data_IF_347634918151
#
_entry.id   IF_347634918151
#
_cell.length_a   1.000
_cell.length_b   1.000
_cell.length_c   1.000
_cell.angle_alpha   90.00
_cell.angle_beta   90.00
_cell.angle_gamma   90.00
#
_symmetry.space_group_name_H-M   'P 1'
#
loop_
_entity.id
_entity.type
_entity.pdbx_description
1 polymer ?
#
# COMPACT_ATOMS: atom_id res chain seq x y z
N UNK A 1 9.24 13.50 -10.67
CA UNK A 1 8.65 13.81 -9.41
C UNK A 1 9.58 13.82 -8.43
N UNK A 2 9.32 15.11 -6.97
CA UNK A 2 10.60 15.58 -6.50
C UNK A 2 10.80 14.84 -5.04
N UNK A 3 10.02 14.48 -4.65
CA UNK A 3 10.09 13.61 -3.35
C UNK A 3 8.82 12.73 -3.24
N UNK A 4 8.65 11.86 -2.43
CA UNK A 4 7.75 11.04 -1.88
C UNK A 4 7.60 10.69 -0.07
N UNK A 5 6.71 11.07 0.14
CA UNK A 5 6.21 10.01 1.46
C UNK A 5 6.06 8.59 1.51
N UNK A 6 6.52 7.40 2.50
CA UNK A 6 5.74 5.90 2.18
C UNK A 6 3.91 6.05 2.12
N UNK A 7 3.51 6.47 2.74
CA UNK A 7 2.26 6.42 2.86
C UNK A 7 1.56 6.87 1.22
N UNK A 8 2.22 7.32 0.31
CA UNK A 8 2.00 7.92 -0.77
C UNK A 8 2.80 6.97 -1.93
N UNK A 9 3.84 6.88 -1.46
CA UNK A 9 4.44 5.43 -2.28
C UNK A 9 3.66 4.02 -2.12
N UNK A 10 3.45 3.21 -1.40
CA UNK A 10 1.91 2.60 -0.92
C UNK A 10 0.92 2.45 -1.93
N UNK A 11 0.46 3.90 -1.75
CA UNK A 11 -1.07 4.05 -2.81
C UNK A 11 -0.53 4.28 -4.15
N UNK A 12 0.65 4.63 -4.55
CA UNK A 12 0.85 4.40 -5.93
C UNK A 12 1.20 3.39 -6.40
N UNK A 13 1.62 2.24 -5.39
CA UNK A 13 2.06 0.70 -6.17
C UNK A 13 0.47 0.60 -6.18
N UNK A 14 -0.30 0.38 -5.20
CA UNK A 14 -1.44 -0.23 -5.04
C UNK A 14 -1.92 0.12 -6.54
N UNK A 15 -2.21 1.77 -6.45
CA UNK A 15 -3.14 2.27 -8.10
C UNK A 15 -2.12 1.68 -9.46
N UNK A 16 -1.03 1.28 -9.31
CA UNK A 16 -0.65 0.93 -10.26
C UNK A 16 -0.94 -0.56 -10.69
N UNK A 17 -0.69 -1.36 -10.20
CA UNK A 17 -0.98 -2.77 -9.63
C UNK A 17 -2.83 -3.26 -9.90
N UNK A 18 -3.53 -2.16 -9.77
CA UNK A 18 -4.88 -2.30 -9.77
C UNK A 18 -5.05 -1.77 -11.34
N UNK A 19 -4.49 -0.73 -12.15
CA UNK A 19 -4.53 -0.39 -13.15
C UNK A 19 -4.20 -1.61 -14.55
N UNK A 20 -2.96 -2.05 -13.96
CA UNK A 20 -2.77 -3.49 -14.78
C UNK A 20 -3.42 -4.56 -14.49
N UNK A 21 -3.81 -4.79 -13.40
CA UNK A 21 -4.62 -5.77 -13.13
C UNK A 21 -5.89 -5.94 -13.67
N UNK A 22 -6.31 -4.22 -14.12
CA UNK A 22 -7.82 -4.16 -15.05
C UNK A 22 -7.35 -4.15 -15.80
N UNK A 23 -6.62 -4.03 -17.14
CA UNK A 23 -5.72 -4.18 -18.24
C UNK A 23 -5.95 -5.86 -18.69
N UNK A 24 -5.60 -6.46 -17.71
CA UNK A 24 -4.64 -7.84 -18.12
C UNK A 24 -6.31 -8.71 -17.58
N UNK A 25 -7.06 -8.50 -16.34
CA UNK A 25 -8.20 -8.82 -16.16
C UNK A 25 -9.40 -8.52 -17.38
N UNK A 26 -9.60 -7.75 -18.05
CA UNK A 26 -10.57 -6.97 -18.97
C UNK A 26 -10.00 -7.88 -20.44
N UNK A 27 -9.14 -7.99 -20.90
CA UNK A 27 -7.98 -8.73 -21.56
C UNK A 27 -8.52 -9.99 -21.36
N UNK A 28 -8.16 -10.62 -20.60
CA UNK A 28 -8.67 -11.99 -20.70
C UNK A 28 -10.35 -12.74 -20.37
N UNK A 29 -10.85 -11.33 -19.61
CA UNK A 29 -12.56 -11.80 -19.50
C UNK A 29 -13.20 -11.40 -21.18
N UNK A 30 -12.51 -10.87 -22.20
CA UNK A 30 -12.70 -10.42 -23.19
C UNK A 30 -12.56 -11.65 -24.12
N UNK A 31 -11.24 -12.13 -24.24
CA UNK A 31 -10.72 -13.64 -24.49
C UNK A 31 -11.89 -14.82 -24.40
N UNK A 32 -12.13 -14.97 -23.02
CA UNK A 32 -12.93 -16.37 -22.07
C UNK A 32 -14.61 -15.60 -23.06
N UNK A 33 -15.12 -14.59 -23.16
CA UNK A 33 -15.86 -14.58 -24.22
C UNK A 33 -15.54 -14.63 -24.89
N UNK A 34 -15.41 -14.21 -25.84
CA UNK A 34 -15.14 -14.50 -27.30
C UNK A 34 -14.89 -16.56 -27.65
N UNK A 35 -14.24 -16.96 -26.67
CA UNK A 35 -14.45 -18.90 -26.85
C UNK A 35 -15.43 -18.97 -25.98
N UNK A 36 -16.00 -18.44 -25.22
CA UNK A 36 -17.95 -18.85 -24.84
C UNK A 36 -18.93 -18.58 -25.89
N UNK A 37 -18.85 -17.93 -26.47
CA UNK A 37 -19.62 -17.41 -27.99
C UNK A 37 -20.03 -18.73 -28.94
N UNK A 38 -19.49 -19.82 -28.56
CA UNK A 38 -19.67 -20.94 -29.40
C UNK A 38 -21.04 -21.76 -29.28
N UNK A 39 -21.20 -22.54 -30.14
CA UNK A 39 -22.01 -23.74 -29.65
C UNK A 39 -21.88 -24.74 -28.53
N UNK A 40 -20.56 -24.88 -27.73
CA UNK A 40 -20.82 -25.67 -26.46
C UNK A 40 -20.07 -24.87 -25.50
N UNK A 41 -20.56 -23.03 -25.58
CA UNK A 41 -19.82 -22.16 -24.70
C UNK A 41 -20.13 -22.70 -23.31
N UNK A 42 -21.45 -23.44 -23.09
CA UNK A 42 -21.88 -23.07 -21.47
C UNK A 42 -21.04 -24.72 -21.26
N UNK A 43 -20.77 -25.57 -21.65
CA UNK A 43 -19.46 -26.38 -21.09
C UNK A 43 -18.46 -26.25 -21.09
N UNK A 44 -17.91 -25.03 -21.86
CA UNK A 44 -16.53 -25.02 -21.95
C UNK A 44 -16.41 -23.70 -20.65
N UNK A 45 -17.24 -23.20 -21.02
CA UNK A 45 -17.01 -22.03 -19.09
C UNK A 45 -16.96 -23.04 -17.94
N UNK A 46 -17.69 -23.89 -17.69
CA UNK A 46 -17.75 -25.49 -16.96
C UNK A 46 -16.51 -25.56 -16.56
N UNK A 47 -15.59 -26.35 -18.08
CA UNK A 47 -14.69 -27.00 -17.89
C UNK A 47 -13.35 -25.64 -17.25
N UNK A 48 -13.70 -24.59 -18.06
CA UNK A 48 -12.41 -23.34 -17.24
C UNK A 48 -12.47 -23.61 -15.58
N UNK A 49 -13.82 -23.45 -15.28
CA UNK A 49 -13.92 -23.24 -13.79
C UNK A 49 -13.61 -24.33 -13.19
N UNK A 50 -14.34 -25.43 -13.78
CA UNK A 50 -13.24 -26.55 -13.06
C UNK A 50 -11.67 -27.00 -12.94
N UNK A 51 -11.29 -26.25 -14.00
CA UNK A 51 -9.70 -26.24 -14.15
C UNK A 51 -9.35 -24.98 -13.07
N UNK A 52 -9.66 -24.54 -12.63
CA UNK A 52 -9.69 -23.74 -11.19
C UNK A 52 -9.33 -24.49 -9.83
N UNK A 53 -9.90 -25.81 -9.97
CA UNK A 53 -9.51 -26.53 -8.96
C UNK A 53 -9.85 -26.09 -7.74
N UNK A 54 -11.14 -25.59 -7.72
CA UNK A 54 -11.57 -25.28 -6.13
C UNK A 54 -12.42 -26.33 -5.61
N UNK A 55 -12.08 -26.97 -4.54
CA UNK A 55 -12.08 -27.65 -3.58
C UNK A 55 -14.04 -27.72 -3.05
N UNK A 56 -14.53 -26.66 -3.61
CA UNK A 56 -15.84 -26.62 -2.88
C UNK A 56 -16.89 -26.29 -4.03
N UNK A 57 -16.53 -27.07 -5.50
CA UNK A 57 -17.53 -26.98 -6.44
C UNK A 57 -17.39 -27.81 -7.25
N UNK A 58 -19.02 -28.85 -7.41
CA UNK A 58 -18.95 -30.15 -8.03
C UNK A 58 -18.40 -29.85 -9.59
N UNK A 59 -17.45 -30.42 -9.89
CA UNK A 59 -17.28 -30.59 -11.82
C UNK A 59 -18.37 -31.03 -12.37
N UNK A 60 -18.67 -30.51 -13.79
CA UNK A 60 -19.26 -30.44 -14.73
C UNK A 60 -20.17 -29.25 -14.87
N UNK A 61 -20.19 -28.22 -14.54
CA UNK A 61 -20.80 -27.27 -14.91
C UNK A 61 -21.36 -26.53 -15.83
N UNK A 62 -22.58 -26.51 -15.79
CA UNK A 62 -22.92 -25.81 -17.16
C UNK A 62 -24.23 -24.18 -16.73
N UNK A 63 -23.25 -23.33 -17.93
CA UNK A 63 -23.78 -21.91 -17.44
C UNK A 63 -24.65 -21.75 -18.94
N UNK A 64 -26.09 -21.82 -18.57
CA UNK A 64 -27.02 -21.55 -19.60
C UNK A 64 -26.99 -20.48 -20.66
N UNK A 65 -26.56 -19.22 -19.87
CA UNK A 65 -25.62 -18.08 -20.87
C UNK A 65 -24.81 -17.47 -21.03
N UNK A 66 -23.25 -18.50 -21.36
CA UNK A 66 -21.97 -18.09 -20.73
C UNK A 66 -21.31 -16.60 -21.14
N UNK A 67 -22.04 -16.51 -22.51
CA UNK A 67 -21.83 -14.90 -23.06
C UNK A 67 -22.01 -13.53 -21.69
N UNK A 68 -23.38 -13.40 -21.51
CA UNK A 68 -23.72 -13.03 -20.60
C UNK A 68 -23.24 -12.90 -18.77
N UNK A 69 -23.09 -13.99 -18.52
CA UNK A 69 -22.17 -14.77 -17.31
C UNK A 69 -20.84 -14.25 -17.35
N UNK A 70 -20.37 -14.14 -18.27
CA UNK A 70 -18.35 -13.65 -18.88
C UNK A 70 -19.06 -11.98 -18.44
N UNK A 71 -19.93 -11.71 -19.38
CA UNK A 71 -19.86 -10.06 -19.42
C UNK A 71 -20.30 -9.58 -18.23
N UNK A 72 -21.19 -10.26 -17.36
CA UNK A 72 -21.18 -9.69 -15.79
C UNK A 72 -20.20 -10.18 -15.01
N UNK A 73 -19.33 -10.59 -15.05
CA UNK A 73 -17.92 -10.96 -14.26
C UNK A 73 -16.78 -10.00 -14.77
N UNK A 74 -17.09 -9.49 -16.00
CA UNK A 74 -16.09 -8.30 -16.70
C UNK A 74 -16.94 -6.92 -15.79
N UNK A 75 -17.89 -6.80 -15.63
CA UNK A 75 -18.61 -5.76 -15.14
C UNK A 75 -18.17 -5.64 -13.53
N UNK A 76 -18.46 -7.19 -13.24
CA UNK A 76 -17.93 -7.28 -11.58
C UNK A 76 -16.64 -6.71 -11.24
N UNK A 77 -15.92 -7.52 -12.19
CA UNK A 77 -14.22 -6.85 -11.79
C UNK A 77 -14.11 -4.95 -11.89
N UNK A 78 -14.58 -4.39 -13.17
CA UNK A 78 -14.33 -3.44 -12.85
C UNK A 78 -15.57 -2.45 -11.92
N UNK A 79 -16.54 -3.10 -11.44
CA UNK A 79 -16.92 -2.53 -10.13
C UNK A 79 -15.85 -2.21 -8.82
N UNK A 80 -15.44 -4.04 -8.98
CA UNK A 80 -14.48 -4.19 -7.94
C UNK A 80 -13.11 -3.62 -7.80
N UNK A 81 -13.12 -2.77 -9.02
CA UNK A 81 -11.41 -2.46 -8.89
C UNK A 81 -11.61 -1.16 -8.63
N UNK A 82 -12.93 -0.25 -8.86
CA UNK A 82 -13.29 0.83 -8.26
C UNK A 82 -13.71 0.90 -6.99
N UNK A 83 -13.95 -0.07 -6.38
CA UNK A 83 -13.94 -0.34 -4.74
C UNK A 83 -12.44 -0.18 -4.23
N UNK A 84 -11.76 -0.97 -4.81
CA UNK A 84 -9.96 -1.01 -4.38
C UNK A 84 -9.53 -0.07 -4.11
N UNK A 85 -9.73 1.07 -5.57
CA UNK A 85 -9.03 2.49 -5.91
C UNK A 85 -9.10 3.46 -4.99
N UNK A 86 -10.66 3.59 -4.34
CA UNK A 86 -11.32 4.03 -3.37
C UNK A 86 -10.41 3.79 -2.32
N UNK A 87 -10.95 2.63 -1.91
CA UNK A 87 -10.17 1.89 -0.73
C UNK A 87 -9.17 2.06 0.03
N UNK A 88 -7.79 2.12 -1.12
CA UNK A 88 -6.46 2.81 -1.65
C UNK A 88 -6.55 3.87 -1.07
N UNK A 89 -7.05 5.12 -1.91
CA UNK A 89 -7.52 5.92 -0.93
C UNK A 89 -7.95 6.64 0.19
N UNK A 90 -9.05 6.20 0.53
CA UNK A 90 -9.09 6.04 1.85
C UNK A 90 -7.75 5.78 2.97
N UNK A 91 -6.42 4.05 2.44
CA UNK A 91 -5.81 3.87 3.72
C UNK A 91 -4.99 4.97 3.59
N UNK A 92 -4.47 5.73 2.11
CA UNK A 92 -3.48 6.41 2.21
C UNK A 92 -4.11 7.28 3.01
N UNK A 93 -4.84 8.15 2.51
CA UNK A 93 -5.66 9.59 3.80
C UNK A 93 -5.33 9.54 5.01
N UNK A 94 -5.24 8.11 5.39
CA UNK A 94 -5.26 7.75 6.94
C UNK A 94 -3.71 7.45 6.97
N UNK A 95 -3.19 7.21 6.61
CA UNK A 95 -1.71 6.69 6.51
C UNK A 95 -0.82 7.55 6.54
N UNK A 96 -1.42 9.15 5.19
CA UNK A 96 -0.11 9.95 5.21
C UNK A 96 -0.52 11.02 6.09
N UNK A 97 -1.20 10.81 7.44
CA UNK A 97 -1.59 11.91 8.24
C UNK A 97 -0.91 11.26 9.40
N UNK A 98 -0.80 10.04 9.80
CA UNK A 98 0.13 9.20 10.51
C UNK A 98 1.22 9.43 10.10
N UNK A 99 2.41 9.20 9.23
CA UNK A 99 3.46 10.07 8.34
C UNK A 99 3.88 11.44 8.62
N UNK A 100 2.87 11.87 8.01
CA UNK A 100 2.85 13.41 8.97
C UNK A 100 3.25 13.77 10.06
N UNK A 101 2.45 13.63 11.30
CA UNK A 101 2.48 13.43 12.47
C UNK A 101 4.27 13.11 12.93
N UNK A 102 4.06 11.97 12.04
CA UNK A 102 4.78 11.00 12.87
C UNK A 102 6.64 11.63 12.63
N UNK A 103 6.80 12.01 11.25
CA UNK A 103 8.03 12.57 10.96
C UNK A 103 8.15 14.47 10.89
N UNK A 104 7.05 15.10 10.58
CA UNK A 104 7.16 16.05 10.25
C UNK A 104 7.14 17.07 12.40
N UNK A 105 8.01 17.72 12.82
CA UNK A 105 8.14 18.65 13.94
C UNK A 105 7.28 19.93 13.25
N UNK A 106 7.27 20.47 12.06
CA UNK A 106 6.52 21.38 12.00
C UNK A 106 4.92 21.19 11.69
N UNK A 107 4.42 20.00 11.73
CA UNK A 107 2.70 19.18 11.69
C UNK A 107 2.80 19.63 12.91
N UNK A 108 3.36 18.43 13.85
CA UNK A 108 3.63 18.84 15.28
C UNK A 108 3.53 20.08 15.97
N UNK A 109 3.72 20.85 15.53
CA UNK A 109 4.32 22.51 16.28
C UNK A 109 3.25 23.41 15.34
N UNK A 110 2.48 23.49 14.26
CA UNK A 110 2.53 24.31 13.53
C UNK A 110 0.39 24.10 13.18
N UNK A 111 -0.02 22.50 13.27
CA UNK A 111 -0.91 21.87 13.32
C UNK A 111 -1.64 21.59 14.67
N UNK A 112 -2.64 22.12 14.92
CA UNK A 112 -3.33 21.96 16.73
C UNK A 112 -3.49 20.75 16.85
N UNK A 113 -4.16 20.06 15.97
CA UNK A 113 -5.04 19.18 15.65
C UNK A 113 -3.92 17.93 15.79
N UNK A 114 -2.81 18.02 15.51
CA UNK A 114 -2.15 17.19 15.33
C UNK A 114 -1.20 17.25 16.69
N UNK A 115 -0.89 18.08 17.36
CA UNK A 115 -0.27 18.51 18.20
C UNK A 115 -0.07 16.99 19.70
N UNK A 116 0.50 16.27 19.55
CA UNK A 116 0.37 15.02 20.21
C UNK A 116 2.31 15.22 21.11
N UNK A 117 2.61 14.05 22.13
CA UNK A 117 3.80 13.98 22.62
C UNK A 117 4.54 12.37 21.69
N UNK A 118 5.03 13.07 21.16
CA UNK A 118 6.04 11.95 19.92
C UNK A 118 7.34 11.34 20.21
N UNK A 119 7.48 10.06 20.03
CA UNK A 119 8.34 9.73 20.18
C UNK A 119 8.51 8.14 18.92
N UNK A 120 9.65 8.37 18.41
CA UNK A 120 9.82 7.58 16.83
C UNK A 120 9.75 5.80 17.25
N UNK A 121 10.44 5.57 18.60
CA UNK A 121 10.61 4.58 19.52
C UNK A 121 10.37 4.69 20.84
N UNK A 122 10.34 3.36 21.59
CA UNK A 122 10.16 3.33 22.56
C UNK A 122 10.34 2.03 23.59
N UNK A 123 10.58 2.21 24.72
CA UNK A 123 10.83 0.60 25.57
C UNK A 123 10.34 -0.01 25.56
N UNK A 124 9.82 -1.26 25.45
CA UNK A 124 8.67 -2.31 25.63
C UNK A 124 8.71 -2.54 27.29
N UNK A 125 7.76 -2.91 28.01
CA UNK A 125 8.10 -3.56 29.27
C UNK A 125 9.13 -4.82 29.48
N UNK A 126 9.66 -5.38 28.57
CA UNK A 126 10.48 -6.37 28.55
C UNK A 126 11.98 -5.87 27.92
N UNK A 127 11.96 -4.61 27.52
CA UNK A 127 13.18 -3.82 27.18
C UNK A 127 14.11 -3.80 26.36
N UNK A 128 12.90 -3.76 24.90
CA UNK A 128 13.08 -3.90 23.84
C UNK A 128 12.66 -2.55 23.56
N UNK A 129 13.48 -1.92 22.30
CA UNK A 129 13.00 -0.55 21.50
C UNK A 129 11.50 -1.05 20.47
N UNK A 130 10.58 -0.43 20.82
CA UNK A 130 9.48 -0.63 19.72
C UNK A 130 9.44 0.64 19.00
N UNK A 131 8.49 0.21 18.33
CA UNK A 131 7.73 1.42 17.48
C UNK A 131 6.82 1.97 18.15
N UNK A 132 6.60 2.98 18.30
CA UNK A 132 5.06 4.05 19.02
C UNK A 132 4.04 4.16 18.38
N UNK A 133 2.78 3.71 18.68
CA UNK A 133 1.50 3.90 18.12
C UNK A 133 0.89 5.14 18.13
N UNK A 134 1.74 5.93 18.63
CA UNK A 134 0.90 7.73 18.75
C UNK A 134 0.38 7.92 17.37
N UNK A 135 0.87 8.28 16.21
CA UNK A 135 1.04 8.37 15.75
C UNK A 135 -0.52 8.24 14.44
N UNK A 136 -1.14 6.75 14.68
CA UNK A 136 -2.15 5.88 14.03
C UNK A 136 -3.17 6.04 14.38
N UNK A 137 -3.33 7.14 15.82
CA UNK A 137 -4.54 7.45 16.31
C UNK A 137 -4.99 8.67 15.53
N UNK A 138 -4.14 9.34 15.09
CA UNK A 138 -4.47 10.64 14.21
C UNK A 138 -5.30 10.39 12.96
N UNK A 139 -4.42 9.18 12.25
CA UNK A 139 -5.21 8.36 11.08
C UNK A 139 -6.18 8.50 11.82
N UNK A 140 -6.63 7.74 12.52
CA UNK A 140 -8.09 7.51 12.74
C UNK A 140 -9.52 8.21 13.29
N UNK A 141 -8.67 9.57 13.40
CA UNK A 141 -9.69 10.63 13.29
C UNK A 141 -9.88 11.29 12.18
N UNK A 142 -9.75 10.92 11.36
CA UNK A 142 -10.44 10.92 9.92
C UNK A 142 -11.87 10.09 9.91
N UNK A 143 -12.83 10.68 9.43
CA UNK A 143 -14.62 10.08 9.52
C UNK A 143 -14.74 9.27 8.05
N UNK A 144 -15.65 10.03 7.95
CA UNK A 144 -15.87 9.23 6.44
C UNK A 144 -15.88 10.04 5.12
N UNK A 145 -15.46 9.10 3.86
CA UNK A 145 -14.62 9.80 2.58
C UNK A 145 -15.37 11.39 2.03
N UNK A 146 -16.39 11.27 2.85
CA UNK A 146 -17.17 12.60 1.90
C UNK A 146 -16.46 14.25 2.44
N UNK A 147 -16.57 14.00 4.06
CA UNK A 147 -15.43 15.12 4.18
C UNK A 147 -13.79 15.09 4.60
N UNK A 148 -13.46 13.99 3.96
CA UNK A 148 -11.95 13.76 3.83
C UNK A 148 -10.66 14.47 3.18
N UNK A 149 -11.56 15.02 2.40
CA UNK A 149 -10.75 16.28 1.90
C UNK A 149 -10.42 17.69 2.48
N UNK A 150 -11.66 17.87 3.50
CA UNK A 150 -11.93 19.16 4.06
C UNK A 150 -11.26 19.04 5.89
N UNK A 151 -11.16 17.32 5.98
CA UNK A 151 -10.45 17.02 7.35
C UNK A 151 -9.07 17.18 7.07
N UNK A 152 -8.83 16.51 6.45
CA UNK A 152 -7.26 17.04 5.82
C UNK A 152 -6.71 18.20 5.59
N UNK A 153 -7.72 18.89 4.86
CA UNK A 153 -7.62 20.29 5.36
C UNK A 153 -7.17 21.04 6.22
N UNK A 154 -8.13 20.92 7.38
CA UNK A 154 -8.52 21.38 8.40
C UNK A 154 -7.50 21.14 9.58
N UNK A 155 -7.19 19.65 9.42
CA UNK A 155 -6.22 19.13 10.24
C UNK A 155 -4.84 19.42 9.83
N UNK A 156 -4.35 19.95 8.87
CA UNK A 156 -2.67 20.05 8.24
C UNK A 156 -2.54 21.74 7.66
N UNK A 157 -3.64 21.99 7.68
CA UNK A 157 -3.24 23.63 6.74
C UNK A 157 -3.54 23.35 4.87
N UNK A 158 -3.49 22.29 4.58
CA UNK A 158 -3.15 21.76 3.16
C UNK A 158 -4.41 22.75 2.81
N UNK A 159 -4.07 23.10 1.21
CA UNK A 159 -5.20 23.93 0.75
C UNK A 159 -5.50 23.32 -0.71
N UNK A 160 -6.26 22.66 -1.09
CA UNK A 160 -6.69 22.47 -1.97
C UNK A 160 -6.35 23.13 -3.40
N UNK A 161 -5.68 23.11 -4.39
CA UNK A 161 -5.25 24.19 -5.71
C UNK A 161 -6.93 24.48 -6.18
N UNK A 162 -7.01 25.31 -7.52
CA UNK A 162 -7.70 25.79 -7.91
C UNK A 162 -7.95 24.48 -8.94
N UNK A 163 -6.49 24.11 -9.59
CA UNK A 163 -7.13 23.41 -10.49
C UNK A 163 -7.63 21.86 -10.13
N UNK A 164 -7.43 21.41 -8.57
CA UNK A 164 -8.24 20.44 -8.16
C UNK A 164 -9.76 20.59 -7.85
N UNK A 165 -10.08 21.68 -6.90
CA UNK A 165 -11.62 22.01 -7.03
C UNK A 165 -12.47 21.68 -8.22
N UNK A 166 -11.66 22.25 -9.35
CA UNK A 166 -12.54 22.02 -10.41
C UNK A 166 -12.59 20.63 -11.01
N UNK A 167 -12.04 19.70 -10.30
CA UNK A 167 -12.11 18.35 -10.85
C UNK A 167 -12.84 17.42 -9.55
N UNK A 168 -13.06 18.36 -8.38
CA UNK A 168 -13.45 17.93 -7.39
C UNK A 168 -14.58 16.80 -7.66
N UNK A 169 -15.96 17.33 -8.40
CA UNK A 169 -17.08 16.87 -8.66
C UNK A 169 -16.74 15.11 -9.38
N UNK A 170 -15.65 15.12 -10.12
CA UNK A 170 -15.59 13.79 -10.16
C UNK A 170 -14.97 12.83 -9.27
N UNK A 171 -14.11 12.96 -8.24
CA UNK A 171 -14.10 12.19 -6.95
C UNK A 171 -14.91 12.13 -6.56
N UNK A 172 -16.39 13.16 -6.37
CA UNK A 172 -17.65 13.33 -5.63
C UNK A 172 -18.04 11.91 -6.61
N UNK A 173 -18.02 11.87 -7.64
CA UNK A 173 -18.83 10.93 -8.14
C UNK A 173 -18.61 9.30 -8.17
N UNK A 174 -16.95 9.33 -8.41
CA UNK A 174 -16.38 8.37 -7.48
C UNK A 174 -16.61 7.67 -6.34
N UNK A 175 -16.53 8.51 -5.81
CA UNK A 175 -17.26 8.02 -4.23
C UNK A 175 -18.83 8.05 -4.27
N UNK A 176 -19.54 8.44 -4.92
CA UNK A 176 -20.83 7.93 -5.09
C UNK A 176 -20.80 6.30 -5.91
N UNK A 177 -20.35 6.35 -6.69
CA UNK A 177 -20.04 5.00 -7.17
C UNK A 177 -19.45 4.12 -6.58
N UNK A 178 -19.25 3.92 -5.73
CA UNK A 178 -18.27 3.02 -4.92
C UNK A 178 -19.31 2.97 -3.85
N UNK A 179 -20.11 3.85 -3.54
CA UNK A 179 -20.90 3.62 -2.01
C UNK A 179 -22.23 2.80 -2.70
N UNK A 180 -22.77 2.66 -3.71
CA UNK A 180 -23.90 2.04 -4.68
C UNK A 180 -23.40 0.93 -4.64
N UNK A 181 -21.83 0.89 -5.14
CA UNK A 181 -21.85 -0.53 -5.42
C UNK A 181 -21.64 -1.55 -3.92
N UNK A 182 -20.90 -0.83 -3.08
CA UNK A 182 -20.79 -1.68 -1.63
C UNK A 182 -21.90 -1.38 -0.90
N UNK A 183 -23.12 -0.53 -0.71
CA UNK A 183 -23.94 -0.96 0.13
C UNK A 183 -25.89 -1.16 -0.84
N UNK A 184 -25.57 -1.15 -2.09
CA UNK A 184 -26.90 -0.94 -2.63
C UNK A 184 -26.72 -2.12 -4.39
N UNK A 185 -25.99 -3.15 -3.94
CA UNK A 185 -25.15 -4.11 -4.79
C UNK A 185 -25.07 -3.43 -6.44
N UNK A 186 -25.08 -2.40 -6.03
CA UNK A 186 -24.28 -1.70 -7.61
C UNK A 186 -25.57 -0.76 -8.07
N UNK A 187 -27.00 -0.76 -7.35
CA UNK A 187 -28.19 -0.28 -8.04
C UNK A 187 -27.94 1.09 -7.92
N UNK A 188 -27.86 2.21 -9.15
CA UNK A 188 -28.02 3.33 -9.54
C UNK A 188 -29.33 4.56 -8.48
N UNK A 189 -29.24 5.22 -7.50
CA UNK A 189 -30.14 5.69 -7.26
C UNK A 189 -30.20 7.19 -7.85
N UNK A 190 -31.16 8.32 -7.82
CA UNK A 190 -32.16 9.22 -8.18
C UNK A 190 -30.79 10.49 -8.05
N UNK A 191 -30.53 10.67 -6.93
CA UNK A 191 -29.23 11.08 -6.68
C UNK A 191 -27.81 10.84 -7.53
N UNK A 192 -27.49 9.80 -7.44
CA UNK A 192 -26.45 9.43 -8.68
C UNK A 192 -26.64 9.67 -10.04
N UNK A 193 -27.52 9.63 -10.24
CA UNK A 193 -28.21 9.95 -11.67
C UNK A 193 -27.66 11.26 -11.82
N UNK A 194 -28.70 11.96 -11.33
CA UNK A 194 -28.38 13.38 -11.16
C UNK A 194 -27.66 14.27 -11.38
N UNK A 195 -26.22 13.98 -10.32
CA UNK A 195 -25.18 14.33 -10.17
C UNK A 195 -24.41 14.02 -11.14
N UNK A 196 -24.47 12.25 -11.93
CA UNK A 196 -23.81 12.35 -13.20
C UNK A 196 -23.60 12.92 -14.47
N UNK A 197 -25.03 13.44 -14.27
CA UNK A 197 -25.72 14.09 -15.64
C UNK A 197 -25.46 15.61 -15.38
N UNK A 198 -25.21 16.08 -13.91
CA UNK A 198 -24.85 17.44 -14.30
C UNK A 198 -23.87 17.95 -14.77
N UNK A 199 -24.19 19.66 -14.96
CA UNK A 199 -23.32 20.22 -15.37
C UNK A 199 -21.35 20.50 -14.83
N UNK A 200 -21.77 20.51 -13.61
CA UNK A 200 -20.65 20.15 -12.82
C UNK A 200 -19.53 19.22 -12.48
N UNK A 201 -19.85 18.16 -12.79
CA UNK A 201 -19.54 16.92 -13.24
C UNK A 201 -19.03 16.86 -14.60
N UNK A 202 -19.61 17.28 -15.82
CA UNK A 202 -19.10 17.77 -17.03
C UNK A 202 -18.40 18.62 -17.54
N UNK A 203 -18.56 19.69 -16.65
CA UNK A 203 -16.87 20.86 -16.79
C UNK A 203 -16.02 19.95 -15.97
N UNK A 204 -15.88 19.51 -15.20
CA UNK A 204 -14.87 18.37 -14.39
C UNK A 204 -14.15 17.72 -15.18
N UNK A 205 -15.15 16.80 -15.73
CA UNK A 205 -14.81 15.85 -16.82
C UNK A 205 -13.44 16.34 -17.87
N UNK A 206 -14.33 17.81 -18.64
CA UNK A 206 -13.37 18.58 -20.15
C UNK A 206 -12.16 19.37 -19.38
N UNK A 207 -12.07 19.62 -17.47
CA UNK A 207 -11.26 20.36 -16.91
C UNK A 207 -9.98 19.09 -16.69
N UNK A 208 -10.20 18.07 -16.08
CA UNK A 208 -9.59 16.68 -16.38
C UNK A 208 -8.93 16.53 -17.44
N UNK A 209 -9.65 16.77 -18.04
CA UNK A 209 -8.82 16.23 -20.48
C UNK A 209 -7.84 17.36 -20.40
N UNK A 210 -8.08 18.44 -20.15
CA UNK A 210 -7.15 19.71 -19.88
C UNK A 210 -6.11 19.80 -19.52
N UNK A 211 -6.15 19.36 -18.37
CA UNK A 211 -5.11 19.86 -17.18
C UNK A 211 -4.20 18.33 -17.24
N UNK A 212 -4.34 17.34 -17.33
CA UNK A 212 -4.31 16.04 -16.19
C UNK A 212 -4.32 14.91 -17.54
N UNK A 213 -4.66 14.55 -18.31
CA UNK A 213 -5.07 13.80 -19.39
C UNK A 213 -3.74 13.95 -20.30
N UNK A 214 -3.28 12.49 -20.66
CA UNK A 214 -2.32 12.58 -21.78
C UNK A 214 -2.64 12.44 -22.88
N UNK A 215 -3.63 11.65 -23.20
CA UNK A 215 -4.57 10.55 -23.64
C UNK A 215 -6.00 11.18 -23.83
N UNK A 216 -6.92 10.52 -25.10
CA UNK A 216 -8.32 10.85 -24.67
C UNK A 216 -8.96 10.13 -23.25
N UNK A 217 -9.83 10.60 -23.04
CA UNK A 217 -10.71 10.08 -21.82
C UNK A 217 -12.02 9.13 -22.21
N UNK A 218 -12.21 8.29 -21.35
CA UNK A 218 -12.81 7.70 -21.99
C UNK A 218 -14.45 8.39 -21.15
N UNK A 219 -15.31 8.48 -21.80
CA UNK A 219 -16.40 9.07 -21.49
C UNK A 219 -17.58 8.62 -20.41
N UNK A 220 -17.70 9.61 -19.52
CA UNK A 220 -18.69 9.34 -18.48
C UNK A 220 -19.67 7.86 -18.16
N UNK A 221 -19.26 7.09 -17.32
CA UNK A 221 -20.55 6.46 -17.79
C UNK A 221 -22.20 6.66 -17.36
N UNK A 222 -23.09 5.60 -18.02
CA UNK A 222 -24.07 6.17 -18.11
C UNK A 222 -25.00 5.72 -17.00
N UNK A 223 -25.32 6.63 -16.15
CA UNK A 223 -25.55 6.12 -14.98
C UNK A 223 -27.11 6.09 -15.41
N UNK A 224 -28.17 5.07 -14.93
CA UNK A 224 -29.57 5.65 -15.38
C UNK A 224 -30.25 4.65 -14.03
N UNK A 225 -31.34 5.87 -13.34
CA UNK A 225 -31.80 5.12 -11.84
C UNK A 225 -32.60 3.67 -12.01
N UNK A 226 -32.26 2.70 -10.87
CA UNK A 226 -32.85 1.19 -11.16
C UNK A 226 -31.93 -0.05 -11.90
N UNK A 227 -31.12 0.51 -12.68
CA UNK A 227 -30.30 -0.59 -13.38
C UNK A 227 -28.66 0.08 -12.51
N UNK A 228 -28.19 -1.43 -12.41
CA UNK A 228 -26.94 -1.49 -12.11
C UNK A 228 -25.87 -0.76 -12.52
N UNK A 229 -24.70 -0.33 -11.74
CA UNK A 229 -23.84 0.54 -12.20
C UNK A 229 -22.81 -0.58 -13.08
N UNK A 230 -22.58 0.20 -14.38
CA UNK A 230 -21.73 -0.76 -15.39
C UNK A 230 -20.59 0.37 -15.62
N UNK A 231 -19.60 -0.35 -15.68
CA UNK A 231 -17.96 0.87 -16.01
C UNK A 231 -17.45 0.17 -16.78
N UNK A 232 -16.37 0.79 -17.36
CA UNK A 232 -15.59 0.33 -18.34
C UNK A 232 -14.66 0.00 -17.63
N UNK A 233 -13.78 -0.49 -18.02
CA UNK A 233 -12.10 -0.90 -17.22
C UNK A 233 -11.57 0.53 -17.59
N UNK A 234 -11.69 1.41 -18.71
CA UNK A 234 -11.33 2.60 -18.95
C UNK A 234 -11.45 3.54 -17.87
N UNK A 235 -13.09 3.65 -17.36
CA UNK A 235 -13.60 4.22 -16.31
C UNK A 235 -13.32 3.98 -14.84
N UNK A 236 -13.15 2.46 -14.59
CA UNK A 236 -12.08 1.65 -13.52
C UNK A 236 -10.67 2.83 -13.40
N UNK A 237 -9.54 2.66 -13.83
CA UNK A 237 -8.66 3.43 -14.41
C UNK A 237 -8.98 4.99 -14.42
N UNK A 238 -9.52 5.88 -15.17
CA UNK A 238 -10.05 7.23 -14.84
C UNK A 238 -10.42 7.32 -13.59
N UNK A 239 -11.24 6.94 -12.79
CA UNK A 239 -11.22 7.38 -11.50
C UNK A 239 -10.44 7.04 -11.24
N UNK A 240 -9.65 6.19 -10.68
CA UNK A 240 -8.03 5.86 -10.15
C UNK A 240 -7.06 6.98 -10.50
N UNK A 241 -7.34 7.34 -11.41
CA UNK A 241 -6.59 8.92 -11.56
C UNK A 241 -7.20 9.77 -11.12
N UNK A 242 -7.84 10.39 -11.64
CA UNK A 242 -8.98 11.28 -10.29
C UNK A 242 -7.95 11.18 -8.93
N UNK A 243 -8.36 10.05 -8.21
CA UNK A 243 -8.16 10.36 -7.49
C UNK A 243 -6.25 10.09 -7.07
N UNK A 244 -5.75 9.94 -7.80
CA UNK A 244 -4.29 10.02 -7.65
C UNK A 244 -4.07 11.18 -7.75
N UNK A 245 -4.29 12.40 -8.36
CA UNK A 245 -3.86 13.62 -8.54
C UNK A 245 -4.24 14.23 -7.23
N UNK A 246 -5.63 13.84 -6.28
CA UNK A 246 -5.74 14.58 -4.71
C UNK A 246 -4.39 13.74 -3.90
N UNK A 247 -4.17 12.44 -4.41
CA UNK A 247 -2.95 11.75 -3.28
C UNK A 247 -1.99 12.64 -3.56
N UNK A 248 -1.13 13.13 -4.88
CA UNK A 248 -0.06 13.38 -5.44
C UNK A 248 -0.27 15.22 -4.52
N UNK A 249 -1.03 15.62 -4.89
CA UNK A 249 -1.10 17.08 -4.23
C UNK A 249 -0.85 17.43 -2.43
N UNK A 250 -1.62 16.08 -2.05
CA UNK A 250 -1.31 16.11 -0.83
C UNK A 250 -0.08 15.76 -0.19
N UNK A 251 0.56 14.65 -1.11
CA UNK A 251 1.73 14.34 -1.09
C UNK A 251 2.68 14.98 -1.20
N UNK A 252 3.10 16.06 -1.98
CA UNK A 252 3.98 17.46 -2.47
C UNK A 252 4.01 18.29 -1.51
N UNK A 253 2.83 19.17 -0.57
CA UNK A 253 2.40 19.45 0.05
C UNK A 253 3.09 18.81 1.84
N UNK A 254 2.94 17.53 1.54
CA UNK A 254 3.84 16.83 3.11
C UNK A 254 5.41 17.03 3.03
N UNK A 255 5.75 16.66 1.72
CA UNK A 255 6.82 16.51 1.37
C UNK A 255 8.00 18.16 1.81
N UNK A 256 7.24 18.94 1.78
CA UNK A 256 7.66 20.21 1.19
C UNK A 256 7.68 20.30 3.20
N UNK A 257 6.73 20.04 3.85
CA UNK A 257 7.28 20.32 5.01
C UNK A 257 8.18 19.82 6.25
N UNK A 258 8.82 18.04 5.25
CA UNK A 258 9.88 17.47 5.65
C UNK A 258 11.13 17.96 5.71
N UNK A 259 11.75 17.84 6.58
CA UNK A 259 12.95 18.81 6.51
C UNK A 259 13.99 16.86 5.98
N UNK A 260 15.44 17.49 5.22
CA UNK A 260 16.26 16.15 5.23
C UNK A 260 16.30 15.12 6.22
N UNK A 261 16.85 15.87 7.54
CA UNK A 261 16.78 14.72 8.96
C UNK A 261 15.50 14.01 8.87
N UNK A 262 14.08 14.43 8.84
CA UNK A 262 13.07 13.39 8.82
C UNK A 262 13.33 12.83 7.69
N UNK A 263 13.06 12.65 6.16
CA UNK A 263 13.38 12.09 5.46
C UNK A 263 14.20 10.87 6.06
N UNK A 264 15.39 10.85 6.57
CA UNK A 264 16.17 9.94 7.08
C UNK A 264 15.63 9.62 8.15
N UNK A 265 14.83 9.92 8.99
CA UNK A 265 14.20 9.31 10.37
C UNK A 265 12.97 8.18 9.59
N UNK A 266 12.19 8.63 8.61
CA UNK A 266 11.26 7.92 7.50
C UNK A 266 12.11 6.61 7.01
N UNK A 267 13.10 6.80 6.34
CA UNK A 267 14.08 6.04 5.92
C UNK A 267 14.55 4.78 6.34
N UNK A 268 15.15 5.70 8.12
CA UNK A 268 14.93 4.62 9.18
C UNK A 268 14.13 3.68 9.62
N UNK A 269 13.15 4.34 10.03
CA UNK A 269 11.55 3.90 10.25
C UNK A 269 11.15 2.66 9.65
N UNK A 270 11.06 2.90 8.14
CA UNK A 270 9.99 1.77 6.98
C UNK A 270 11.33 0.85 6.70
N UNK A 271 12.81 0.90 7.09
CA UNK A 271 13.72 -0.51 6.48
C UNK A 271 13.90 -0.75 7.87
N UNK A 272 14.30 -0.46 8.87
CA UNK A 272 14.87 -0.72 10.08
C UNK A 272 13.69 -1.33 11.10
N UNK A 273 12.57 -0.57 11.72
CA UNK A 273 11.78 -0.81 12.76
C UNK A 273 10.39 -1.42 11.95
N UNK A 274 9.99 -1.43 10.85
CA UNK A 274 8.84 -2.19 11.11
C UNK A 274 9.09 -3.26 9.89
N UNK A 275 8.76 -4.29 10.58
CA UNK A 275 9.55 -5.68 10.33
C UNK A 275 8.44 -6.46 9.17
N UNK A 276 7.70 -6.27 9.12
CA UNK A 276 6.34 -6.70 7.75
C UNK A 276 6.46 -5.80 6.92
N UNK A 277 7.74 -4.88 6.18
CA UNK A 277 7.76 -3.88 5.06
C UNK A 277 7.60 -4.47 3.84
N UNK A 278 6.92 -4.52 2.67
CA UNK A 278 7.13 -5.23 1.82
C UNK A 278 8.44 -4.77 1.13
N UNK A 279 8.94 -3.30 0.88
CA UNK A 279 10.01 -3.12 0.37
C UNK A 279 11.46 -3.38 1.13
N UNK A 280 11.60 -3.60 1.97
CA UNK A 280 12.46 -4.39 3.65
C UNK A 280 13.17 -5.55 2.62
N UNK A 281 14.27 -5.25 2.48
CA UNK A 281 15.19 -6.17 1.52
C UNK A 281 16.26 -6.38 2.16
N UNK A 282 16.99 -7.68 2.59
CA UNK A 282 17.80 -8.10 2.73
C UNK A 282 19.29 -7.94 2.34
N UNK A 283 19.03 -7.34 0.94
CA UNK A 283 20.42 -7.29 0.04
C UNK A 283 21.63 -6.21 0.31
N UNK A 284 21.17 -5.60 1.08
CA UNK A 284 22.12 -4.50 1.36
C UNK A 284 22.74 -4.72 2.60
N UNK A 285 24.29 -5.05 2.34
CA UNK A 285 25.59 -5.29 3.23
C UNK A 285 25.52 -4.68 4.98
N UNK A 286 25.14 -3.73 5.05
CA UNK A 286 24.81 -2.70 6.11
C UNK A 286 23.67 -1.42 6.61
N UNK A 287 23.26 -1.34 7.37
CA UNK A 287 22.18 -0.31 7.85
C UNK A 287 21.96 0.73 6.67
N UNK A 288 23.36 1.63 6.65
CA UNK A 288 23.38 2.69 5.81
C UNK A 288 22.37 2.16 4.32
N UNK A 289 23.11 1.42 3.42
CA UNK A 289 22.89 0.56 2.38
C UNK A 289 21.17 0.35 2.43
N UNK A 290 20.59 0.10 3.45
CA UNK A 290 18.86 0.01 3.27
C UNK A 290 18.48 0.84 3.94
N UNK A 291 18.54 2.13 4.41
CA UNK A 291 18.03 3.45 4.89
C UNK A 291 18.21 4.13 3.28
N UNK A 292 19.58 4.26 2.84
CA UNK A 292 19.75 4.77 1.36
C UNK A 292 19.09 4.24 0.45
N UNK A 293 19.00 2.82 0.34
CA UNK A 293 17.48 2.29 -0.50
C UNK A 293 16.43 2.51 -0.56
N UNK A 294 15.86 3.13 0.81
CA UNK A 294 14.25 3.85 0.78
C UNK A 294 14.60 5.08 -0.01
N UNK A 295 16.12 5.78 0.70
CA UNK A 295 15.73 6.86 0.15
C UNK A 295 16.07 7.47 -1.16
N UNK A 296 16.54 6.47 -1.89
CA UNK A 296 16.61 6.72 -3.81
C UNK A 296 15.69 6.05 -4.21
N UNK A 297 14.59 4.96 -3.79
CA UNK A 297 13.50 4.37 -4.77
C UNK A 297 12.67 4.59 -4.44
N UNK A 298 12.61 4.24 -3.03
CA UNK A 298 11.30 4.80 -2.57
C UNK A 298 10.71 6.30 -2.50
N UNK A 299 11.66 6.82 -1.84
CA UNK A 299 11.37 8.20 -1.82
C UNK A 299 11.75 9.35 -2.73
N UNK A 300 12.87 8.80 -3.64
CA UNK A 300 13.21 9.43 -4.91
C UNK A 300 13.42 10.92 -4.09
N UNK A 301 14.23 11.23 -2.95
CA UNK A 301 15.36 11.96 -2.47
C UNK A 301 16.59 11.81 -3.20
N UNK A 302 16.75 12.69 -4.23
CA UNK A 302 18.27 13.03 -5.08
C UNK A 302 19.26 13.04 -4.45
N UNK A 303 19.35 14.09 -3.23
CA UNK A 303 20.51 13.82 -2.61
C UNK A 303 21.60 13.33 -2.38
N UNK A 304 21.33 11.68 -2.51
CA UNK A 304 21.99 10.59 -1.68
C UNK A 304 23.22 10.44 -2.03
N UNK A 305 24.26 11.13 -2.88
CA UNK A 305 25.23 11.06 -2.86
C UNK A 305 26.03 12.13 -1.89
N UNK A 306 24.79 12.90 -1.01
CA UNK A 306 25.19 13.69 -0.19
C UNK A 306 24.82 12.84 1.30
N UNK A 307 23.95 11.96 1.10
CA UNK A 307 23.83 11.34 2.17
C UNK A 307 24.55 10.02 2.71
N UNK A 308 26.08 10.27 2.49
CA UNK A 308 27.17 9.38 3.42
C UNK A 308 26.93 9.21 4.98
N UNK A 309 26.41 10.43 5.26
CA UNK A 309 26.29 10.81 6.74
C UNK A 309 24.51 10.32 7.04
N UNK A 310 23.70 9.24 6.36
CA UNK A 310 22.46 9.43 7.27
C UNK A 310 23.29 9.12 8.32
N UNK A 311 24.22 8.39 9.25
CA UNK A 311 24.72 7.76 10.94
C UNK A 311 24.68 9.45 11.14
N UNK A 312 24.84 10.40 11.08
CA UNK A 312 24.92 11.94 11.66
C UNK A 312 23.75 12.46 11.60
N UNK A 313 22.47 11.85 10.80
CA UNK A 313 20.88 11.85 11.23
C UNK A 313 20.25 11.53 12.38
N UNK A 314 20.98 10.59 12.46
CA UNK A 314 20.00 9.58 13.61
C UNK A 314 21.14 9.47 15.28
N UNK A 315 22.13 10.15 14.67
CA UNK A 315 23.11 10.40 16.58
C UNK A 315 22.63 10.99 17.81
N UNK A 316 21.44 11.66 17.28
CA UNK A 316 20.97 12.45 18.59
C UNK A 316 20.42 11.54 19.50
N UNK A 317 20.76 11.82 20.69
CA UNK A 317 20.60 11.40 21.86
C UNK A 317 19.04 10.91 22.07
N UNK A 318 18.33 9.63 22.21
CA UNK A 318 17.19 9.35 22.93
C UNK A 318 17.47 8.73 24.59
N UNK A 319 16.18 9.29 25.34
CA UNK A 319 16.59 8.65 26.33
C UNK A 319 15.05 8.19 26.42
N UNK A 320 14.91 6.83 27.16
CA UNK A 320 13.65 6.59 27.63
C UNK A 320 13.40 6.07 29.18
N UNK A 321 12.66 6.46 30.11
CA UNK A 321 12.65 6.38 31.62
C UNK A 321 11.97 5.21 31.65
N UNK A 322 12.34 4.09 32.39
CA UNK A 322 11.70 2.65 33.45
C UNK A 322 12.26 3.22 34.77
N UNK A 323 11.01 3.74 35.18
CA UNK A 323 11.41 3.91 37.02
C UNK A 323 11.87 5.00 37.00
N UNK A 324 13.35 4.57 37.71
CA UNK A 324 14.64 4.88 38.10
C UNK A 324 15.72 5.20 37.38
N UNK A 325 15.81 4.60 36.35
CA UNK A 325 16.76 4.17 35.46
C UNK A 325 16.42 4.74 33.82
N UNK A 326 17.13 5.61 33.52
CA UNK A 326 17.57 6.37 32.40
C UNK A 326 18.59 5.51 31.52
N UNK A 327 17.90 4.91 30.34
CA UNK A 327 18.62 4.56 29.31
C UNK A 327 18.72 5.56 28.16
N UNK A 328 19.89 5.76 28.11
CA UNK A 328 20.46 6.83 26.82
C UNK A 328 21.22 5.84 25.35
N UNK A 329 20.24 5.75 24.30
CA UNK A 329 20.42 5.20 23.12
C UNK A 329 20.38 6.63 22.12
N UNK A 330 20.68 6.06 20.51
CA UNK A 330 20.65 6.79 19.43
C UNK A 330 19.95 5.98 18.46
N UNK A 331 19.05 7.00 17.69
CA UNK A 331 18.18 5.70 16.57
C UNK A 331 19.54 4.68 15.67
N UNK A 332 20.68 5.64 15.30
CA UNK A 332 21.46 4.89 14.90
C UNK A 332 22.14 3.25 15.47
N UNK A 333 22.42 3.48 16.90
CA UNK A 333 22.55 2.19 17.59
C UNK A 333 21.16 1.33 17.31
N UNK A 334 20.33 1.43 16.95
CA UNK A 334 18.77 0.91 16.92
C UNK A 334 18.87 0.34 15.66
N UNK A 335 19.66 0.84 14.40
CA UNK A 335 19.24 0.69 13.41
C UNK A 335 20.61 -0.32 13.32
N UNK A 336 21.54 -0.43 13.64
CA UNK A 336 22.71 -1.35 13.95
C UNK A 336 22.22 -2.73 14.61
N UNK A 337 21.72 -2.54 15.76
CA UNK A 337 21.42 -3.81 16.68
C UNK A 337 20.35 -4.74 15.58
N UNK A 338 18.76 -3.92 14.62
CA UNK A 338 18.17 -3.83 14.30
C UNK A 338 18.54 -5.08 12.89
N UNK A 339 19.82 -4.71 12.39
CA UNK A 339 20.16 -5.18 11.17
C UNK A 339 20.95 -6.41 11.52
N UNK A 340 21.76 -6.66 12.58
CA UNK A 340 22.04 -7.71 12.94
C UNK A 340 21.20 -9.27 13.34
N UNK A 341 20.67 -8.49 13.48
CA UNK A 341 19.23 -9.33 14.42
C UNK A 341 18.61 -10.02 12.65
N UNK A 342 18.35 -9.13 11.51
CA UNK A 342 17.60 -9.63 10.18
C UNK A 342 19.23 -11.04 9.76
N UNK A 343 20.33 -10.24 9.61
CA UNK A 343 21.49 -11.25 9.24
C UNK A 343 21.71 -12.72 10.46
N UNK A 344 21.20 -12.46 11.63
CA UNK A 344 20.90 -13.59 12.16
C UNK A 344 20.12 -14.96 11.75
N UNK A 345 19.14 -14.36 11.30
CA UNK A 345 17.49 -15.31 11.20
C UNK A 345 17.85 -15.66 9.57
N UNK A 346 18.81 -15.02 8.73
CA UNK A 346 19.05 -15.63 7.52
C UNK A 346 20.15 -16.41 7.32
N UNK A 347 20.89 -16.50 8.38
CA UNK A 347 22.03 -17.64 8.55
C UNK A 347 21.25 -18.93 8.51
N UNK A 348 21.73 -20.06 7.55
CA UNK A 348 20.59 -21.05 7.77
C UNK A 348 21.72 -21.48 9.35
N UNK A 349 20.74 -21.95 9.97
CA UNK A 349 20.86 -22.76 10.94
C UNK A 349 21.40 -23.89 10.52
N UNK A 350 22.99 -24.31 10.28
CA UNK A 350 23.30 -24.90 10.19
C UNK A 350 23.11 -26.10 10.92
N UNK A 351 22.90 -27.25 9.85
CA UNK A 351 22.53 -28.50 10.82
C UNK A 351 22.98 -29.12 11.80
N UNK A 352 22.47 -28.65 12.99
CA UNK A 352 23.65 -28.97 14.05
C UNK A 352 24.26 -30.42 13.93
N UNK A 353 25.58 -29.29 14.61
CA UNK A 353 26.85 -30.32 14.89
C UNK A 353 26.81 -31.49 14.58
N UNK A 354 27.94 -32.22 12.89
CA UNK A 354 28.37 -32.77 13.14
C UNK A 354 29.17 -33.97 13.79
N UNK A 355 28.11 -34.93 14.45
CA UNK A 355 28.49 -36.01 14.93
C UNK A 355 30.17 -36.35 14.61
N UNK A 356 30.80 -35.73 15.28
CA UNK A 356 32.44 -35.64 15.22
C UNK A 356 32.79 -35.82 17.17
N UNK A 357 32.66 -37.20 17.54
CA UNK A 357 33.56 -37.75 18.92
C UNK A 357 32.81 -39.16 19.28
N UNK A 358 32.77 -40.54 18.13
CA UNK A 358 32.22 -40.98 18.77
C UNK A 358 32.91 -42.55 17.87
N UNK A 359 34.09 -42.39 17.50
CA UNK A 359 34.84 -43.42 16.25
C UNK A 359 36.15 -43.30 16.90
N UNK A 360 37.08 -42.87 17.44
CA UNK A 360 38.20 -42.87 17.97
C UNK A 360 38.86 -42.96 19.59
N UNK A 361 37.80 -44.18 19.94
CA UNK A 361 38.60 -44.92 21.07
C UNK A 361 37.80 -45.95 21.79
N UNK A 362 37.66 -46.97 20.79
CA UNK A 362 37.49 -48.10 21.22
C UNK A 362 37.77 -49.33 19.77
N UNK A 363 39.29 -49.13 19.68
CA UNK A 363 39.85 -50.59 19.35
C UNK A 363 41.61 -50.23 19.69
N UNK A 364 41.94 -50.64 21.01
CA UNK A 364 43.42 -50.69 20.79
C UNK A 364 43.37 -51.61 22.40
N UNK A 365 43.09 -53.57 22.58
CA UNK A 365 43.76 -53.93 23.36
C UNK A 365 43.30 -55.30 23.18
N UNK A 366 43.77 -56.22 21.90
CA UNK A 366 44.13 -57.57 22.08
C UNK A 366 44.03 -58.37 23.63
N UNK A 367 43.93 -59.88 23.71
CA UNK A 367 44.82 -60.72 22.71
C UNK A 367 44.36 -62.06 23.24
N UNK A 368 44.87 -62.87 22.10
CA UNK A 368 45.33 -64.26 21.62
C UNK A 368 44.28 -65.22 23.17
N UNK A 369 44.04 -66.15 22.44
CA UNK A 369 44.28 -67.89 22.77
C UNK A 369 43.46 -68.93 21.66
N UNK A 370 44.10 -69.65 20.90
CA UNK A 370 44.88 -70.96 20.65
C UNK A 370 42.38 -71.82 20.68
N UNK A 371 42.39 -73.05 19.83
CA UNK A 371 42.61 -74.44 19.67
C UNK A 371 42.44 -74.73 18.66
N UNK A 372 43.19 -76.38 17.83
CA UNK A 372 42.91 -77.06 16.44
C UNK A 372 41.28 -77.49 16.67
N UNK A 373 41.20 -77.77 15.50
CA UNK A 373 41.20 -79.29 15.16
C UNK A 373 41.30 -79.33 13.44
#
# INVERSE_FOLDING_TARGET
MKKNIEAFMRYHQAKESLAEYTQIGAAAIQLLKLNVSVKNGSRLLGQFVDACEVTHWGEGKRFPNPVDKTQEIGEMLCNHVLVQQISAFDLFSKSVLADFVRFSDWARKHCPQLKHEHTLVQMSPQGRWVVSSCCNEVGNKLTDLKSRLSEISSMTNWKISTDLVEIEPLFHLARLCRNRIAHSDGIVGSELEDFAKSREVLDAHNKFREKYARAELPPLPNLIRGNRIVLSPENSIYFGAVLYEFAKSINIYMCEKLTEKEFVEMGFFYSCLVETHSGRVIRHRDAVGRINYFLTERYLFKETSKLKEVSFYLKDKIFNYKGKDMKETTYWKIALARHEILHALEKPRSPATKIVNAKRNQHAKTPTSHTAK
#
